data_IF_266291741002
#
_entry.id   IF_266291741002
#
_cell.length_a   1.000
_cell.length_b   1.000
_cell.length_c   1.000
_cell.angle_alpha   90.00
_cell.angle_beta   90.00
_cell.angle_gamma   90.00
#
_symmetry.space_group_name_H-M   'P 1'
#
loop_
_entity.id
_entity.type
_entity.pdbx_description
1 polymer ?
#
# COMPACT_ATOMS: atom_id res chain seq x y z
N UNK A 1 14.31 8.43 4.65
CA UNK A 1 14.04 7.49 4.99
C UNK A 1 13.22 6.81 3.96
N UNK A 2 12.06 7.32 3.75
CA UNK A 2 10.37 7.28 2.93
C UNK A 2 11.12 7.37 1.19
N UNK A 3 11.99 8.26 0.85
CA UNK A 3 12.89 7.97 -0.70
C UNK A 3 13.76 6.49 -0.83
N UNK A 4 13.70 6.04 0.53
CA UNK A 4 15.06 4.89 0.50
C UNK A 4 13.88 3.71 0.05
N UNK A 5 12.93 4.06 0.89
CA UNK A 5 12.30 2.58 0.39
C UNK A 5 11.41 2.14 -0.36
N UNK A 6 11.27 3.99 -0.88
CA UNK A 6 10.44 3.63 -2.51
C UNK A 6 11.78 3.32 -3.93
N UNK A 7 12.88 3.50 -3.39
CA UNK A 7 13.56 3.19 -4.17
C UNK A 7 14.42 1.44 -4.07
N UNK A 8 14.34 1.02 -2.77
CA UNK A 8 14.51 -0.32 -2.67
C UNK A 8 13.27 -0.89 -3.02
N UNK A 9 11.81 -0.72 -3.25
CA UNK A 9 10.89 -1.27 -3.98
C UNK A 9 10.83 -0.97 -5.52
N UNK A 10 11.46 -0.16 -5.95
CA UNK A 10 11.83 -0.20 -7.22
C UNK A 10 12.89 -1.26 -8.00
N UNK A 11 13.52 -2.09 -7.11
CA UNK A 11 14.37 -2.97 -7.59
C UNK A 11 13.56 -4.43 -7.31
N UNK A 12 13.01 -4.55 -6.17
CA UNK A 12 12.03 -5.51 -6.29
C UNK A 12 11.03 -5.36 -7.58
N UNK A 13 10.66 -4.49 -8.40
CA UNK A 13 10.26 -4.69 -9.59
C UNK A 13 10.81 -4.38 -10.73
N UNK A 14 12.01 -4.99 -10.26
CA UNK A 14 13.00 -4.92 -11.76
C UNK A 14 12.93 -3.40 -12.31
N UNK A 15 12.46 -2.17 -11.98
CA UNK A 15 12.23 -1.23 -12.05
C UNK A 15 11.43 -0.51 -13.15
N UNK A 16 10.24 -1.68 -13.17
CA UNK A 16 9.09 -1.63 -13.95
C UNK A 16 7.83 -0.80 -12.94
N UNK A 17 7.91 0.52 -12.98
CA UNK A 17 7.19 0.90 -12.02
C UNK A 17 6.47 2.36 -12.59
N UNK A 18 4.80 1.55 -13.10
CA UNK A 18 4.39 2.74 -13.33
C UNK A 18 3.72 3.73 -12.59
N UNK A 19 3.99 3.68 -11.49
CA UNK A 19 3.52 4.98 -10.43
C UNK A 19 4.00 4.77 -9.42
N UNK A 20 4.03 5.81 -8.58
CA UNK A 20 4.28 6.00 -6.78
C UNK A 20 3.21 6.99 -6.34
N UNK A 21 2.50 6.16 -5.32
CA UNK A 21 1.15 6.49 -4.84
C UNK A 21 1.54 7.07 -3.44
N UNK A 22 1.19 8.14 -3.05
CA UNK A 22 1.59 8.69 -2.02
C UNK A 22 0.07 8.67 -0.70
N UNK A 23 -0.10 8.03 -0.21
CA UNK A 23 -1.18 7.65 0.88
C UNK A 23 -0.50 8.41 2.40
N UNK A 24 -2.09 8.36 3.00
CA UNK A 24 -2.05 8.31 4.57
C UNK A 24 -2.04 9.94 5.01
N UNK A 25 -2.12 10.03 6.07
CA UNK A 25 -2.08 11.45 6.43
C UNK A 25 -0.69 12.37 6.28
N UNK A 26 -0.05 11.83 5.94
CA UNK A 26 1.23 12.78 5.94
C UNK A 26 1.63 13.25 4.62
N UNK A 27 0.64 12.85 4.03
CA UNK A 27 0.57 13.11 2.35
C UNK A 27 -0.02 14.35 1.65
N UNK A 28 -0.65 15.47 3.05
CA UNK A 28 -0.94 16.51 3.37
C UNK A 28 -0.20 17.65 3.59
N UNK A 29 1.32 17.04 3.91
CA UNK A 29 2.36 18.11 3.84
C UNK A 29 2.95 18.31 2.07
N UNK A 30 2.60 19.36 1.42
CA UNK A 30 3.25 20.02 0.11
C UNK A 30 4.34 19.54 0.60
N UNK A 31 5.18 20.43 0.99
CA UNK A 31 6.73 20.10 1.50
C UNK A 31 7.26 18.31 1.20
N UNK A 32 6.60 17.64 1.92
CA UNK A 32 7.13 15.92 1.87
C UNK A 32 6.93 15.78 0.78
N UNK A 33 5.58 16.27 0.38
CA UNK A 33 5.17 15.63 -1.41
C UNK A 33 6.31 15.80 -2.02
N UNK A 34 6.57 17.27 -2.24
CA UNK A 34 7.42 17.89 -3.29
C UNK A 34 9.30 17.27 -3.09
N UNK A 35 9.55 17.59 -1.86
CA UNK A 35 10.53 16.52 -1.58
C UNK A 35 10.76 14.90 -2.04
N UNK A 36 9.35 14.32 -1.71
CA UNK A 36 9.88 12.77 -2.48
C UNK A 36 9.11 13.17 -3.80
N UNK A 37 8.95 13.85 -4.75
CA UNK A 37 8.55 13.88 -6.25
C UNK A 37 10.13 14.47 -6.61
N UNK A 38 10.68 15.27 -5.82
CA UNK A 38 12.14 15.73 -6.45
C UNK A 38 12.85 14.31 -6.42
N UNK A 39 13.04 13.88 -5.23
CA UNK A 39 14.16 12.75 -5.53
C UNK A 39 13.60 11.16 -6.14
N UNK A 40 12.01 10.99 -6.68
CA UNK A 40 11.59 9.40 -6.86
C UNK A 40 10.71 9.97 -8.42
N UNK A 41 10.93 10.77 -8.62
CA UNK A 41 10.58 10.87 -10.41
C UNK A 41 10.93 10.65 -11.83
N UNK A 42 12.18 9.98 -10.65
CA UNK A 42 12.93 9.50 -11.70
C UNK A 42 12.61 7.82 -12.17
N UNK A 43 11.91 7.46 -11.35
CA UNK A 43 11.58 6.08 -11.07
C UNK A 43 10.72 6.14 -11.46
N UNK A 44 8.93 6.95 -11.25
CA UNK A 44 8.00 7.07 -11.63
C UNK A 44 6.81 8.02 -11.49
N UNK A 45 5.96 8.53 -11.84
CA UNK A 45 4.91 9.47 -11.93
C UNK A 45 4.68 9.80 -10.20
N UNK A 46 4.77 10.37 -9.31
CA UNK A 46 4.45 10.64 -8.41
C UNK A 46 3.23 11.36 -7.56
N UNK A 47 2.62 10.50 -7.14
CA UNK A 47 0.97 11.26 -7.00
C UNK A 47 0.46 11.08 -5.86
N UNK A 48 -0.08 12.56 -4.97
CA UNK A 48 -0.48 12.01 -3.82
C UNK A 48 -2.34 11.95 -3.56
N UNK A 49 -2.28 10.61 -2.60
CA UNK A 49 -3.38 10.88 -2.30
C UNK A 49 -3.80 11.06 -1.11
N UNK A 50 -3.95 11.87 -0.41
CA UNK A 50 -3.78 13.06 1.20
C UNK A 50 -5.08 11.51 1.81
N UNK A 51 -4.67 11.46 2.79
CA UNK A 51 -6.20 10.37 3.74
C UNK A 51 -5.98 9.46 3.65
N UNK A 52 -7.25 8.65 4.56
CA UNK A 52 -7.14 7.24 4.89
C UNK A 52 -8.24 5.97 3.98
N UNK A 53 -9.43 7.09 3.65
CA UNK A 53 -10.25 6.14 3.28
C UNK A 53 -11.15 5.17 3.62
N UNK A 54 -10.89 5.00 4.68
CA UNK A 54 -10.83 3.42 5.55
C UNK A 54 -12.74 3.31 5.33
N UNK A 55 -13.43 4.47 5.63
CA UNK A 55 -14.90 3.92 5.87
C UNK A 55 -15.50 3.85 4.48
N UNK A 56 -14.87 4.22 3.29
CA UNK A 56 -15.30 4.19 2.30
C UNK A 56 -15.04 2.88 1.66
N UNK A 57 -13.39 2.74 1.52
CA UNK A 57 -13.01 1.16 1.30
C UNK A 57 -13.81 -0.07 2.13
N UNK A 58 -14.19 -0.07 3.22
CA UNK A 58 -15.42 -1.06 3.97
C UNK A 58 -16.34 -1.05 3.28
N UNK A 59 -17.07 0.04 2.72
CA UNK A 59 -17.70 0.43 2.22
C UNK A 59 -17.85 -0.46 0.84
N UNK A 60 -17.27 0.17 -0.18
CA UNK A 60 -16.90 -0.46 -1.09
C UNK A 60 -16.79 -2.14 -1.17
N UNK A 61 -16.02 -2.32 -0.40
CA UNK A 61 -15.68 -4.34 -0.18
C UNK A 61 -17.28 -4.48 0.15
N UNK A 62 -17.51 -4.65 1.64
CA UNK A 62 -18.72 -5.58 1.89
C UNK A 62 -20.33 -5.34 1.45
N UNK A 63 -20.44 -4.26 1.51
CA UNK A 63 -22.09 -3.31 0.86
C UNK A 63 -21.82 -3.73 -0.49
N UNK A 64 -20.68 -3.29 -1.08
CA UNK A 64 -21.02 -2.98 -2.64
C UNK A 64 -20.43 -3.97 -3.55
N UNK A 65 -19.24 -5.01 -2.91
CA UNK A 65 -19.03 -5.90 -4.29
C UNK A 65 -19.44 -7.35 -3.24
N UNK A 66 -19.45 -7.63 -1.79
CA UNK A 66 -19.91 -8.54 -1.53
C UNK A 66 -21.55 -9.16 -1.88
N UNK A 67 -21.82 -7.92 -0.93
CA UNK A 67 -23.75 -7.77 -1.14
C UNK A 67 -24.45 -7.89 -2.93
N UNK A 68 -23.51 -7.22 -3.52
CA UNK A 68 -23.90 -7.19 -4.78
C UNK A 68 -23.59 -8.38 -5.72
N UNK A 69 -23.26 -9.44 -4.91
CA UNK A 69 -22.74 -10.74 -5.78
C UNK A 69 -21.34 -10.06 -6.68
N UNK A 70 -20.48 -9.17 -6.63
CA UNK A 70 -19.34 -8.94 -7.67
C UNK A 70 -18.30 -9.50 -7.13
N UNK A 71 -18.37 -10.21 -5.67
CA UNK A 71 -17.09 -11.00 -5.28
C UNK A 71 -17.67 -11.74 -4.21
N UNK A 72 -16.87 -12.99 -3.92
CA UNK A 72 -17.41 -13.80 -2.80
C UNK A 72 -16.99 -13.80 -1.47
N UNK A 73 -17.58 -13.89 0.08
CA UNK A 73 -16.49 -13.80 0.96
C UNK A 73 -15.56 -14.43 1.19
N UNK A 74 -15.16 -14.29 1.62
CA UNK A 74 -13.90 -15.29 2.05
C UNK A 74 -13.93 -15.45 3.36
N UNK A 75 -13.89 -16.42 3.75
CA UNK A 75 -14.08 -17.24 4.70
C UNK A 75 -12.54 -17.32 6.07
N UNK A 76 -12.41 -16.61 7.01
CA UNK A 76 -11.44 -16.66 7.94
C UNK A 76 -11.18 -17.82 8.83
N UNK A 77 -10.11 -18.89 8.58
CA UNK A 77 -10.02 -20.10 9.01
C UNK A 77 -9.71 -20.10 10.51
N UNK A 78 -9.16 -18.91 11.12
CA UNK A 78 -8.53 -19.16 12.40
C UNK A 78 -7.35 -20.03 12.69
N UNK A 79 -7.28 -20.76 12.06
CA UNK A 79 -5.80 -21.16 11.95
C UNK A 79 -4.86 -20.60 11.28
N UNK A 80 -3.21 -20.73 12.09
CA UNK A 80 -2.07 -19.90 11.58
C UNK A 80 -1.75 -20.61 10.28
N UNK A 81 -1.38 -19.64 8.91
CA UNK A 81 -0.77 -20.51 7.72
C UNK A 81 0.33 -20.11 8.12
N UNK A 82 1.27 -19.87 8.56
CA UNK A 82 2.55 -20.06 9.01
C UNK A 82 3.01 -20.65 10.69
N UNK A 83 3.96 -21.14 10.75
CA UNK A 83 4.65 -21.54 11.72
C UNK A 83 5.78 -20.81 11.75
N UNK A 84 6.41 -20.88 12.87
CA UNK A 84 7.62 -20.18 12.43
C UNK A 84 8.47 -21.26 12.29
N UNK A 85 10.01 -21.01 12.18
CA UNK A 85 10.76 -22.34 12.09
C UNK A 85 11.14 -22.27 13.95
N UNK A 86 12.09 -23.68 14.00
CA UNK A 86 11.97 -23.62 15.47
C UNK A 86 13.45 -22.78 15.99
N UNK A 87 14.07 -22.64 15.15
CA UNK A 87 15.19 -21.48 15.49
C UNK A 87 15.03 -20.09 15.73
N UNK A 88 13.77 -19.83 16.22
CA UNK A 88 13.38 -18.62 16.45
C UNK A 88 12.56 -18.62 17.56
N UNK A 89 12.50 -19.60 18.61
CA UNK A 89 12.09 -20.28 19.54
C UNK A 89 12.50 -20.12 20.71
N UNK A 90 14.35 -19.43 20.95
CA UNK A 90 15.21 -19.24 22.06
C UNK A 90 14.52 -17.83 22.32
#
# INVERSE_FOLDING_TARGET
QIGKAIGSMAVVLEGRVDGILLGGGMAHSEDLVQRLRDTCAWIAPVTAYPGEFEMEAMAAGAPRRVLSGAEEPKRYTGDPVWNPPTCWID
#
